data_IF_542900849328
#
_entry.id   IF_542900849328
#
_cell.length_a   1.000
_cell.length_b   1.000
_cell.length_c   1.000
_cell.angle_alpha   90.00
_cell.angle_beta   90.00
_cell.angle_gamma   90.00
#
_symmetry.space_group_name_H-M   'P 1'
#
loop_
_entity.id
_entity.type
_entity.pdbx_description
1 polymer ?
#
# COMPACT_ATOMS: atom_id res chain seq x y z
N UNK A 1 -43.33 -56.22 -33.98
CA UNK A 1 -43.39 -55.88 -33.66
C UNK A 1 -42.49 -55.01 -33.19
N UNK A 2 -41.74 -54.56 -32.86
CA UNK A 2 -41.54 -53.62 -32.34
C UNK A 2 -41.49 -53.08 -32.18
N UNK A 3 -40.75 -52.36 -31.26
CA UNK A 3 -40.46 -52.00 -31.55
C UNK A 3 -39.80 -51.27 -30.86
N UNK A 4 -39.05 -51.16 -30.65
CA UNK A 4 -38.14 -50.17 -30.63
C UNK A 4 -38.02 -49.40 -29.87
N UNK A 5 -37.61 -48.94 -29.35
CA UNK A 5 -37.26 -48.07 -28.91
C UNK A 5 -36.75 -47.42 -28.84
N UNK A 6 -36.09 -46.72 -29.05
CA UNK A 6 -35.81 -46.11 -28.95
C UNK A 6 -35.05 -45.53 -27.97
N UNK A 7 -34.64 -45.68 -27.30
CA UNK A 7 -34.50 -45.17 -26.91
C UNK A 7 -33.73 -43.92 -26.71
N UNK A 8 -33.79 -43.64 -26.42
CA UNK A 8 -33.39 -42.53 -26.33
C UNK A 8 -32.75 -42.32 -25.45
N UNK A 9 -32.04 -41.67 -25.57
CA UNK A 9 -31.26 -41.60 -24.50
C UNK A 9 -30.86 -40.76 -24.66
N UNK A 10 -30.74 -39.83 -23.98
CA UNK A 10 -31.09 -38.89 -23.35
C UNK A 10 -29.26 -38.92 -22.72
N UNK A 11 -28.96 -37.61 -23.82
CA UNK A 11 -27.57 -36.98 -23.24
C UNK A 11 -28.08 -36.62 -22.62
N UNK A 12 -27.34 -36.61 -21.77
CA UNK A 12 -26.99 -35.62 -20.84
C UNK A 12 -26.01 -34.82 -20.92
N UNK A 13 -26.42 -33.96 -20.69
CA UNK A 13 -26.23 -32.89 -21.03
C UNK A 13 -25.20 -32.56 -20.02
N UNK A 14 -23.94 -32.19 -20.04
CA UNK A 14 -23.78 -32.30 -19.44
C UNK A 14 -23.37 -30.79 -19.04
N UNK A 15 -23.72 -29.91 -18.47
CA UNK A 15 -23.38 -28.92 -17.81
C UNK A 15 -21.93 -28.82 -17.57
N UNK A 16 -21.47 -29.01 -18.03
CA UNK A 16 -20.34 -28.30 -17.76
C UNK A 16 -20.23 -27.39 -17.12
N UNK A 17 -20.27 -27.57 -16.13
CA UNK A 17 -19.83 -25.93 -15.11
C UNK A 17 -18.01 -25.70 -15.22
N UNK A 18 -17.93 -24.95 -15.72
CA UNK A 18 -16.83 -24.68 -15.94
C UNK A 18 -16.62 -23.54 -14.62
N UNK A 19 -16.40 -24.02 -14.30
CA UNK A 19 -15.83 -22.71 -12.79
C UNK A 19 -14.36 -22.75 -13.78
N UNK A 20 -14.57 -21.24 -13.74
CA UNK A 20 -13.35 -20.49 -14.25
C UNK A 20 -13.17 -20.02 -12.71
N UNK A 21 -12.02 -20.48 -12.69
CA UNK A 21 -11.54 -19.99 -11.09
C UNK A 21 -10.75 -19.04 -11.77
N UNK A 22 -10.72 -17.78 -11.40
CA UNK A 22 -10.90 -16.37 -11.58
C UNK A 22 -9.37 -16.53 -9.95
N UNK A 23 -8.65 -16.32 -11.13
CA UNK A 23 -7.61 -15.83 -10.25
C UNK A 23 -7.80 -14.46 -10.17
N UNK A 24 -8.16 -14.28 -8.98
CA UNK A 24 -8.17 -12.96 -8.83
C UNK A 24 -6.83 -12.63 -8.04
N UNK A 25 -6.51 -11.62 -9.18
CA UNK A 25 -5.20 -11.25 -8.83
C UNK A 25 -5.87 -10.03 -7.65
N UNK A 26 -5.37 -10.94 -6.37
CA UNK A 26 -6.21 -9.56 -5.13
C UNK A 26 -5.53 -8.43 -5.45
N UNK A 27 -6.04 -7.71 -5.46
CA UNK A 27 -6.19 -6.40 -5.45
C UNK A 27 -5.59 -6.01 -4.52
N UNK A 28 -3.88 -4.98 -4.34
CA UNK A 28 -3.48 -4.97 -2.84
C UNK A 28 -4.14 -3.90 -2.43
N UNK A 29 -5.12 -4.66 -1.49
CA UNK A 29 -5.89 -3.93 -0.41
C UNK A 29 -4.62 -2.97 -0.14
N UNK A 30 -5.47 -1.82 0.55
CA UNK A 30 -4.71 -0.17 1.18
C UNK A 30 -5.88 -0.52 1.87
N UNK A 31 -5.68 -0.40 3.21
CA UNK A 31 -6.06 -0.08 4.36
C UNK A 31 -7.23 1.05 5.01
N UNK A 32 -6.05 1.55 4.57
CA UNK A 32 -5.25 2.95 5.16
C UNK A 32 -4.03 3.96 4.18
N UNK A 33 -4.53 5.23 3.72
CA UNK A 33 -3.85 5.94 2.49
C UNK A 33 -4.17 7.40 3.46
N UNK A 34 -2.91 7.58 3.91
CA UNK A 34 -2.26 9.01 4.35
C UNK A 34 -1.49 9.58 3.76
N UNK A 35 -1.85 11.12 3.72
CA UNK A 35 -1.00 12.07 3.19
C UNK A 35 -0.08 12.90 3.70
N UNK A 36 0.95 12.84 3.54
CA UNK A 36 2.15 13.57 4.57
C UNK A 36 2.48 14.84 3.48
N UNK A 37 2.52 15.68 3.99
CA UNK A 37 3.12 17.00 3.46
C UNK A 37 4.59 17.20 3.98
N UNK A 38 5.50 17.53 3.23
CA UNK A 38 7.23 17.38 3.55
C UNK A 38 6.99 18.82 3.14
N UNK A 39 7.90 19.40 3.86
CA UNK A 39 8.29 21.09 3.93
C UNK A 39 9.42 21.45 4.69
N UNK A 40 10.28 22.74 4.91
CA UNK A 40 11.50 22.93 5.61
C UNK A 40 11.17 22.92 6.81
N UNK A 41 11.57 22.01 7.46
CA UNK A 41 12.32 21.05 8.52
C UNK A 41 11.06 20.69 8.77
N UNK A 42 10.02 19.90 8.60
CA UNK A 42 8.62 19.37 9.29
C UNK A 42 8.43 18.47 8.22
N UNK A 43 7.54 17.16 8.68
CA UNK A 43 6.65 16.73 8.24
C UNK A 43 5.09 16.96 9.07
N UNK A 44 4.21 16.57 8.15
CA UNK A 44 2.85 16.99 8.46
C UNK A 44 2.12 16.06 8.12
N UNK A 45 1.50 15.17 9.10
CA UNK A 45 1.60 14.76 10.51
C UNK A 45 3.05 14.43 10.55
N UNK A 46 3.28 14.51 11.92
CA UNK A 46 4.51 13.91 12.30
C UNK A 46 4.21 12.63 12.90
N UNK A 47 2.93 12.47 13.63
CA UNK A 47 2.53 11.45 14.40
C UNK A 47 1.55 10.36 12.92
N UNK A 48 1.75 9.45 12.75
CA UNK A 48 1.11 8.71 11.64
C UNK A 48 0.57 7.63 12.30
N UNK A 49 -0.76 7.12 12.92
CA UNK A 49 -0.77 6.05 13.74
C UNK A 49 -1.64 5.22 12.87
N UNK A 50 -1.45 3.64 13.05
CA UNK A 50 -1.25 2.54 12.12
C UNK A 50 -1.91 1.40 12.70
N UNK A 51 -2.61 0.41 12.77
CA UNK A 51 -3.40 -0.67 13.28
C UNK A 51 -2.34 -1.87 12.57
N UNK A 52 -1.87 -2.66 13.44
CA UNK A 52 -1.41 -3.72 13.15
C UNK A 52 -1.92 -4.58 11.75
N UNK A 53 -1.41 -5.07 11.18
CA UNK A 53 -1.98 -5.86 10.42
C UNK A 53 -2.04 -4.78 8.46
N UNK A 54 -2.56 -3.81 8.78
CA UNK A 54 -2.99 -2.92 8.16
C UNK A 54 -1.65 -2.29 6.53
N UNK A 55 -1.71 -2.71 5.46
CA UNK A 55 -1.28 -2.16 4.58
C UNK A 55 -1.35 -0.85 4.28
N UNK A 56 -1.04 -0.01 4.40
CA UNK A 56 -0.58 1.83 4.39
C UNK A 56 0.32 2.06 3.06
N UNK A 57 -0.73 2.93 2.14
CA UNK A 57 -0.01 3.88 1.31
C UNK A 57 -0.23 5.28 2.15
N UNK A 58 1.09 5.21 1.85
CA UNK A 58 1.96 7.33 1.64
C UNK A 58 2.39 7.72 1.14
N UNK A 59 1.59 8.71 0.75
CA UNK A 59 1.48 9.87 -0.25
C UNK A 59 2.35 11.18 0.04
N UNK A 60 3.24 11.30 -0.51
CA UNK A 60 4.14 12.37 0.27
C UNK A 60 4.79 13.53 -0.37
N UNK A 61 3.98 14.20 -0.27
CA UNK A 61 4.20 15.64 -1.28
C UNK A 61 5.01 16.46 -0.67
N UNK A 62 6.10 16.93 -1.21
CA UNK A 62 7.01 18.47 -0.61
C UNK A 62 6.59 19.51 -1.56
N UNK A 63 6.36 20.98 -0.63
CA UNK A 63 6.28 22.29 -1.46
C UNK A 63 7.12 23.46 -1.29
N UNK A 64 8.13 23.23 -0.74
CA UNK A 64 9.34 24.10 -0.93
C UNK A 64 10.40 23.92 -1.68
N UNK A 65 10.85 22.34 -1.60
CA UNK A 65 12.23 21.83 -2.41
C UNK A 65 12.04 20.44 -1.95
N UNK A 66 13.16 19.90 -2.42
CA UNK A 66 13.02 18.77 -2.75
C UNK A 66 13.90 18.10 -1.26
N UNK A 67 13.33 17.00 -0.60
CA UNK A 67 13.27 16.40 0.74
C UNK A 67 13.63 14.57 0.02
N UNK A 68 13.51 14.36 1.72
CA UNK A 68 13.70 12.77 1.13
C UNK A 68 12.85 11.99 2.20
N UNK A 69 12.35 11.15 1.96
CA UNK A 69 11.65 10.06 3.09
C UNK A 69 12.37 9.11 3.42
N UNK A 70 12.77 8.57 4.98
CA UNK A 70 13.29 7.31 5.29
C UNK A 70 12.57 6.91 6.29
N UNK A 71 11.85 5.72 6.14
CA UNK A 71 11.16 4.83 7.27
C UNK A 71 11.90 3.51 7.42
N UNK A 72 13.33 3.39 8.50
CA UNK A 72 14.39 2.59 7.74
C UNK A 72 13.24 1.11 8.22
N UNK A 73 12.71 1.01 9.37
CA UNK A 73 12.05 -0.08 9.74
C UNK A 73 11.21 -0.74 8.48
N UNK A 74 10.93 0.05 7.96
CA UNK A 74 9.73 -0.67 6.51
C UNK A 74 10.67 -0.79 5.50
N UNK A 75 12.08 -0.45 5.54
CA UNK A 75 12.53 -0.36 3.98
C UNK A 75 12.20 0.75 3.08
N UNK A 76 11.71 1.77 3.67
CA UNK A 76 11.26 2.83 2.61
C UNK A 76 12.71 4.35 2.81
N UNK A 77 13.03 4.42 1.28
CA UNK A 77 14.12 5.40 1.15
C UNK A 77 13.71 5.98 0.14
N UNK A 78 12.82 7.16 -0.15
CA UNK A 78 12.16 8.04 -1.33
C UNK A 78 12.61 8.80 -1.08
N UNK A 79 12.84 9.67 -2.39
CA UNK A 79 13.67 10.89 -2.39
C UNK A 79 12.01 11.78 -3.16
N UNK A 80 11.57 12.61 -2.40
CA UNK A 80 10.42 13.72 -2.84
C UNK A 80 11.05 15.05 -3.85
N UNK A 81 10.88 14.63 -4.96
CA UNK A 81 11.22 16.00 -5.78
C UNK A 81 10.04 16.98 -5.34
N UNK A 82 10.25 18.27 -5.75
CA UNK A 82 9.86 19.41 -5.17
C UNK A 82 8.35 19.22 -5.88
N UNK A 83 7.59 19.68 -5.62
CA UNK A 83 5.75 19.43 -6.52
C UNK A 83 5.45 18.26 -7.35
N UNK A 84 5.61 17.25 -6.54
CA UNK A 84 5.53 15.96 -7.23
C UNK A 84 4.69 14.83 -5.80
N UNK A 85 3.89 14.50 -6.00
CA UNK A 85 3.38 13.70 -4.93
C UNK A 85 4.29 11.76 -5.40
N UNK A 86 5.18 11.55 -4.25
CA UNK A 86 5.93 9.97 -4.21
C UNK A 86 5.29 9.18 -3.27
N UNK A 87 4.54 8.06 -3.30
CA UNK A 87 3.70 7.03 -2.92
C UNK A 87 4.64 5.92 -2.14
N UNK A 88 4.75 5.61 -1.16
CA UNK A 88 5.41 4.73 -0.24
C UNK A 88 4.04 3.63 0.09
N UNK A 89 4.54 2.16 -0.43
CA UNK A 89 3.50 1.46 0.25
C UNK A 89 3.95 0.39 1.69
N UNK A 90 3.37 0.23 2.51
CA UNK A 90 4.28 -0.76 3.42
C UNK A 90 3.24 -1.80 4.29
N UNK A 91 3.36 -2.48 4.83
CA UNK A 91 2.51 -3.33 5.68
C UNK A 91 2.67 -3.34 6.83
N UNK A 92 1.83 -3.01 7.83
CA UNK A 92 2.29 -2.70 9.31
C UNK A 92 2.21 -3.84 10.25
N UNK A 93 3.12 -4.70 9.49
CA UNK A 93 3.36 -6.00 10.65
C UNK A 93 4.31 -6.17 11.99
N UNK A 94 4.65 -5.04 12.60
CA UNK A 94 4.89 -5.31 13.72
C UNK A 94 4.71 -3.77 14.31
N UNK A 95 3.98 -4.25 15.39
CA UNK A 95 3.44 -3.08 16.76
C UNK A 95 5.11 -2.64 17.17
N UNK A 96 4.45 -0.90 17.09
CA UNK A 96 5.80 -0.48 17.87
C UNK A 96 5.59 1.26 17.18
N UNK A 97 6.96 1.69 17.57
CA UNK A 97 7.00 3.27 17.51
C UNK A 97 8.47 3.45 16.21
N UNK A 98 8.22 3.63 15.25
CA UNK A 98 8.78 3.42 13.91
C UNK A 98 9.37 5.24 13.95
N UNK A 99 10.78 5.83 14.14
CA UNK A 99 11.09 7.09 13.60
C UNK A 99 11.32 7.34 12.08
N UNK A 100 10.28 8.20 11.26
CA UNK A 100 10.98 8.51 10.14
C UNK A 100 11.91 9.54 10.04
N UNK A 101 12.61 9.97 8.76
CA UNK A 101 12.88 11.61 8.81
C UNK A 101 13.66 11.60 7.29
N UNK A 102 14.18 12.63 7.28
CA UNK A 102 14.12 13.32 6.10
C UNK A 102 15.56 12.47 5.45
N UNK A 103 15.86 11.55 4.71
CA UNK A 103 17.01 11.48 4.22
C UNK A 103 17.82 12.02 3.74
N UNK A 104 17.67 13.17 2.87
CA UNK A 104 18.15 14.41 2.29
C UNK A 104 18.68 15.63 2.83
N UNK A 105 19.74 15.72 2.74
CA UNK A 105 20.66 16.39 3.47
C UNK A 105 19.88 17.60 2.63
N UNK A 106 19.37 18.89 3.25
CA UNK A 106 19.34 20.25 2.71
C UNK A 106 19.31 21.16 3.61
N UNK A 107 19.95 21.75 4.18
CA UNK A 107 20.28 22.42 5.36
C UNK A 107 20.46 22.37 6.74
N UNK A 108 20.33 23.28 7.46
CA UNK A 108 21.07 23.19 8.89
C UNK A 108 19.73 22.61 9.49
N UNK A 109 18.62 23.17 9.39
CA UNK A 109 16.91 22.25 9.67
C UNK A 109 16.94 20.71 9.49
N UNK A 110 17.71 20.46 8.95
CA UNK A 110 17.65 18.79 8.63
C UNK A 110 17.63 18.07 9.34
N UNK A 111 18.29 18.39 10.65
CA UNK A 111 17.98 17.15 11.60
C UNK A 111 16.99 17.10 12.46
N UNK A 112 16.54 18.21 12.29
CA UNK A 112 15.10 18.39 13.32
C UNK A 112 13.69 17.35 12.56
N UNK A 113 13.82 17.02 11.05
CA UNK A 113 13.13 16.86 10.23
C UNK A 113 12.46 15.45 10.33
N UNK A 114 11.80 15.22 11.03
CA UNK A 114 11.30 14.09 11.69
C UNK A 114 10.03 13.54 12.17
N UNK A 115 9.55 12.48 12.07
CA UNK A 115 8.51 11.78 13.00
C UNK A 115 8.30 10.64 13.19
N UNK A 116 7.14 9.87 13.44
CA UNK A 116 7.22 8.44 14.15
C UNK A 116 5.83 8.08 13.18
N UNK A 117 5.93 6.68 13.06
CA UNK A 117 4.74 5.59 12.51
C UNK A 117 4.80 5.01 13.77
N UNK A 118 2.96 4.97 14.45
CA UNK A 118 3.17 4.00 15.37
C UNK A 118 1.66 3.37 14.99
N UNK A 119 2.41 1.99 15.36
CA UNK A 119 1.11 0.64 15.26
C UNK A 119 0.81 0.37 15.99
N UNK A 120 -0.56 0.25 16.29
CA UNK A 120 -0.81 -0.40 17.66
C UNK A 120 -1.78 -1.72 17.45
#
# INVERSE_FOLDING_TARGET
MTQVNCGRMAVPLYALAVVTAFAQSVPSRVDSEIKVTARKYEFSPKVIKAKKGDHIRLIITTLDRDHGFKLEAFHIDQKLPKGEAVTGELTADQAGTFPFECSHFRGLGHKNMRGQLVVE
#
